data_IF_851610997468
#
_entry.id   IF_851610997468
#
_cell.length_a   1.000
_cell.length_b   1.000
_cell.length_c   1.000
_cell.angle_alpha   90.00
_cell.angle_beta   90.00
_cell.angle_gamma   90.00
#
_symmetry.space_group_name_H-M   'P 1'
#
loop_
_entity.id
_entity.type
_entity.pdbx_description
1 polymer ?
#
# COMPACT_ATOMS: atom_id res chain seq x y z
N UNK A 1 8.21 13.99 15.89
CA UNK A 1 6.71 14.21 15.26
C UNK A 1 6.70 13.34 14.19
N UNK A 2 6.52 11.94 14.65
CA UNK A 2 5.95 10.55 13.21
C UNK A 2 5.00 11.04 12.64
N UNK A 3 3.91 12.10 12.43
CA UNK A 3 3.23 12.41 11.72
C UNK A 3 3.06 13.74 10.91
N UNK A 4 3.79 13.65 10.00
CA UNK A 4 3.83 14.70 8.48
C UNK A 4 2.78 13.85 7.71
N UNK A 5 1.74 15.33 7.07
CA UNK A 5 0.00 14.94 6.16
C UNK A 5 0.60 13.85 5.26
N UNK A 6 2.49 13.60 4.80
CA UNK A 6 2.86 12.36 3.81
C UNK A 6 2.31 11.16 3.88
N UNK A 7 2.32 11.01 5.49
CA UNK A 7 2.09 9.62 6.16
C UNK A 7 0.63 9.18 5.79
N UNK A 8 -0.38 10.33 5.77
CA UNK A 8 -1.48 9.83 5.24
C UNK A 8 -1.87 9.72 4.03
N UNK A 9 -0.90 9.97 2.85
CA UNK A 9 -0.89 9.89 1.87
C UNK A 9 -1.14 8.52 1.24
N UNK A 10 -2.08 8.89 0.00
CA UNK A 10 -2.30 7.18 -1.28
C UNK A 10 -1.38 7.32 -1.69
N UNK A 11 -0.89 5.95 -1.50
CA UNK A 11 0.35 5.47 -1.89
C UNK A 11 -0.33 4.77 -3.72
N UNK A 12 -0.03 5.47 -5.00
CA UNK A 12 -0.06 4.74 -6.15
C UNK A 12 1.16 3.48 -6.14
N UNK A 13 0.49 2.51 -6.54
CA UNK A 13 1.83 1.12 -6.63
C UNK A 13 1.58 0.59 -8.05
N UNK A 14 2.89 0.10 -8.26
CA UNK A 14 2.25 -1.11 -9.63
C UNK A 14 2.48 -2.20 -8.65
N UNK A 15 1.80 -3.20 -8.64
CA UNK A 15 2.10 -4.35 -7.78
C UNK A 15 1.83 -6.00 -8.78
N UNK A 16 2.75 -6.82 -8.17
CA UNK A 16 3.22 -8.15 -8.92
C UNK A 16 2.72 -9.39 -7.53
N UNK A 17 1.52 -9.70 -7.79
CA UNK A 17 1.17 -11.02 -6.77
C UNK A 17 1.60 -12.37 -7.26
N UNK A 18 2.78 -13.04 -6.46
CA UNK A 18 3.28 -14.12 -7.06
C UNK A 18 1.93 -15.24 -7.11
N UNK A 19 2.11 -16.23 -8.12
CA UNK A 19 1.15 -17.46 -8.02
C UNK A 19 1.75 -18.59 -7.37
N UNK A 20 0.99 -19.45 -6.73
CA UNK A 20 1.13 -20.34 -5.94
C UNK A 20 0.60 -20.20 -4.37
N UNK A 21 1.41 -18.80 -3.75
CA UNK A 21 0.52 -18.26 -2.88
C UNK A 21 -0.61 -18.30 -2.04
N UNK A 22 -1.94 -17.42 -2.94
CA UNK A 22 -3.00 -17.96 -3.04
C UNK A 22 -3.77 -18.64 -3.81
N UNK A 23 -4.86 -19.32 -3.34
CA UNK A 23 -6.20 -19.56 -4.21
C UNK A 23 -6.41 -18.88 -5.63
N UNK A 24 -6.56 -17.65 -5.05
CA UNK A 24 -7.19 -16.45 -5.71
C UNK A 24 -6.48 -14.97 -5.93
N UNK A 25 -5.99 -14.36 -6.79
CA UNK A 25 -5.65 -13.14 -6.96
C UNK A 25 -6.45 -12.34 -5.89
N UNK A 26 -6.01 -11.43 -5.13
CA UNK A 26 -6.98 -10.61 -4.52
C UNK A 26 -7.80 -9.32 -5.43
N UNK A 27 -8.53 -8.93 -4.54
CA UNK A 27 -9.31 -7.85 -5.20
C UNK A 27 -8.64 -6.20 -4.54
N UNK A 28 -8.21 -5.42 -5.16
CA UNK A 28 -7.78 -4.25 -4.48
C UNK A 28 -8.83 -3.48 -4.82
N UNK A 29 -10.31 -2.98 -4.97
CA UNK A 29 -11.30 -2.28 -5.23
C UNK A 29 -11.95 -2.22 -3.90
N UNK A 30 -11.99 -3.19 -3.32
CA UNK A 30 -13.02 -3.74 -2.19
C UNK A 30 -12.67 -2.74 -1.11
N UNK A 31 -11.89 -2.41 -0.86
CA UNK A 31 -11.36 -1.57 0.83
C UNK A 31 -11.15 -2.73 1.93
N UNK A 32 -11.45 -4.19 1.59
CA UNK A 32 -11.09 -5.10 2.03
C UNK A 32 -9.58 -5.94 2.58
N UNK A 33 -8.65 -5.83 1.34
CA UNK A 33 -7.35 -6.24 1.53
C UNK A 33 -6.38 -5.39 1.62
N UNK A 34 -5.98 -5.41 3.30
CA UNK A 34 -4.89 -4.90 3.81
C UNK A 34 -3.65 -5.71 4.45
N UNK A 35 -2.57 -6.03 3.29
CA UNK A 35 -1.57 -6.75 3.14
C UNK A 35 -0.47 -5.63 4.35
N UNK A 36 0.66 -6.17 4.68
CA UNK A 36 1.82 -4.91 5.19
C UNK A 36 2.61 -4.95 3.60
N UNK A 37 2.96 -3.94 3.60
CA UNK A 37 4.70 -3.78 3.10
C UNK A 37 5.74 -3.49 3.69
N UNK A 38 6.85 -4.37 3.32
CA UNK A 38 8.25 -4.15 3.55
C UNK A 38 8.91 -3.82 2.41
N UNK A 39 9.74 -2.54 2.61
CA UNK A 39 10.09 -2.12 1.68
C UNK A 39 11.60 -2.54 1.63
N UNK A 40 12.27 -2.89 0.29
CA UNK A 40 13.57 -3.26 0.25
C UNK A 40 14.71 -3.25 1.26
N UNK A 41 15.65 -3.62 1.81
CA UNK A 41 16.86 -3.33 2.49
C UNK A 41 16.14 -3.31 4.15
N UNK A 42 14.92 -2.96 4.21
CA UNK A 42 14.11 -2.64 5.46
C UNK A 42 13.39 -4.09 6.54
N UNK A 43 13.41 -4.10 7.65
CA UNK A 43 12.32 -5.08 7.97
C UNK A 43 11.00 -4.94 8.86
N UNK A 44 10.36 -3.59 8.22
CA UNK A 44 9.57 -3.17 8.98
C UNK A 44 8.17 -3.30 8.00
N UNK A 45 6.98 -3.85 8.86
CA UNK A 45 5.81 -4.04 8.43
C UNK A 45 4.75 -3.11 8.11
N UNK A 46 4.70 -2.39 7.46
CA UNK A 46 4.23 -1.25 6.99
C UNK A 46 2.43 -1.53 6.41
N UNK A 47 1.61 -1.38 7.47
CA UNK A 47 0.25 -1.46 7.43
C UNK A 47 -0.27 -0.94 6.37
N UNK A 48 -0.83 -1.30 5.33
CA UNK A 48 -1.52 -0.46 4.16
C UNK A 48 -3.20 -1.15 3.50
N UNK A 49 -4.19 -0.84 3.27
CA UNK A 49 -5.20 -1.07 2.85
C UNK A 49 -5.48 -0.70 1.49
N UNK A 50 -5.78 -1.52 0.43
CA UNK A 50 -6.20 -0.85 -0.66
C UNK A 50 -7.50 -0.73 -1.01
N UNK A 51 -7.66 0.36 -1.71
CA UNK A 51 -9.08 0.95 -1.97
C UNK A 51 -9.66 0.77 -3.14
N UNK A 52 -9.02 1.13 -4.45
CA UNK A 52 -8.89 0.67 -5.89
C UNK A 52 -8.09 0.28 -6.46
N UNK A 53 -8.32 -0.35 -7.34
CA UNK A 53 -6.86 -0.36 -8.33
C UNK A 53 -7.66 -1.38 -9.41
N UNK A 54 -6.28 -2.35 -10.18
CA UNK A 54 -7.09 -2.97 -11.17
C UNK A 54 -7.42 -4.48 -10.61
N UNK A 55 -8.42 -5.15 -11.69
CA UNK A 55 -8.20 -6.25 -11.42
C UNK A 55 -6.70 -7.19 -11.61
N UNK A 56 -6.59 -8.06 -10.50
CA UNK A 56 -5.06 -8.76 -10.46
C UNK A 56 -5.07 -9.95 -11.24
N UNK A 57 -4.09 -10.42 -11.91
CA UNK A 57 -4.03 -11.70 -12.05
C UNK A 57 -2.98 -11.94 -11.57
N UNK A 58 -1.96 -13.55 -11.31
CA UNK A 58 -1.15 -13.88 -10.72
C UNK A 58 0.19 -13.54 -11.86
N UNK A 59 0.93 -13.30 -11.42
CA UNK A 59 2.26 -13.49 -12.32
C UNK A 59 2.54 -12.03 -12.99
N UNK A 60 1.54 -11.35 -13.20
CA UNK A 60 1.12 -9.98 -13.99
C UNK A 60 1.16 -8.65 -13.30
N UNK A 61 1.73 -7.44 -13.77
CA UNK A 61 1.19 -6.30 -12.93
C UNK A 61 -0.07 -5.72 -12.88
N UNK A 62 -0.27 -5.57 -12.21
CA UNK A 62 -1.78 -4.45 -11.78
C UNK A 62 -1.24 -3.58 -11.18
N UNK A 63 -1.82 -2.06 -11.45
CA UNK A 63 -1.85 -0.81 -10.97
C UNK A 63 -3.17 -1.23 -9.30
N UNK A 64 -2.37 -0.04 -8.74
CA UNK A 64 -3.75 0.22 -7.11
C UNK A 64 -3.25 1.20 -6.57
N UNK A 65 -4.22 1.45 -5.57
CA UNK A 65 -4.08 2.68 -4.48
C UNK A 65 -3.85 2.20 -3.62
N UNK A 66 -3.55 2.37 -2.48
CA UNK A 66 -3.34 2.17 -0.93
C UNK A 66 -3.24 2.60 -0.20
N UNK A 67 -3.85 2.63 0.79
CA UNK A 67 -3.93 4.00 2.26
C UNK A 67 -3.38 3.17 3.41
N UNK A 68 -2.18 4.02 3.83
CA UNK A 68 -1.43 3.48 5.25
C UNK A 68 -2.74 3.67 6.32
N UNK A 69 -2.39 2.54 7.19
CA UNK A 69 -3.84 1.95 7.98
C UNK A 69 -2.90 2.47 9.45
N UNK A 70 -2.04 2.77 9.75
CA UNK A 70 -1.78 3.88 10.81
C UNK A 70 -0.57 5.01 10.85
N UNK A 71 -1.26 5.82 9.85
CA UNK A 71 -0.31 7.34 9.18
C UNK A 71 -0.58 8.06 10.79
N UNK A 72 -0.48 7.78 12.02
CA UNK A 72 -0.70 8.74 13.23
C UNK A 72 0.16 8.30 14.46
N UNK A 73 0.74 7.04 14.12
CA UNK A 73 1.64 6.29 14.93
C UNK A 73 2.65 5.41 14.40
N UNK A 74 2.96 5.54 13.28
CA UNK A 74 4.31 4.26 12.18
C UNK A 74 4.47 5.65 11.21
N UNK A 75 5.67 5.42 10.92
CA UNK A 75 5.75 6.25 9.78
C UNK A 75 6.04 5.67 8.38
N UNK A 76 5.71 5.98 7.42
CA UNK A 76 5.12 5.51 6.01
C UNK A 76 6.34 5.91 5.35
N UNK A 77 7.12 7.09 5.19
CA UNK A 77 8.21 7.57 4.92
C UNK A 77 9.15 6.94 4.15
N UNK A 78 9.34 5.81 4.39
CA UNK A 78 10.47 4.60 3.38
C UNK A 78 9.50 4.12 2.64
N UNK A 79 8.23 4.64 2.01
CA UNK A 79 7.17 4.58 1.38
C UNK A 79 7.30 5.17 0.24
N UNK A 80 8.43 6.02 -0.44
CA UNK A 80 8.75 6.97 -1.63
C UNK A 80 8.39 6.22 -2.26
N UNK A 81 8.57 7.56 -3.36
CA UNK A 81 8.14 7.42 -4.64
C UNK A 81 9.65 6.50 -5.34
N UNK A 82 9.27 5.35 -6.45
CA UNK A 82 9.96 3.99 -6.67
C UNK A 82 10.48 3.32 -5.45
N UNK A 83 10.25 3.16 -4.31
CA UNK A 83 10.45 2.25 -3.56
C UNK A 83 10.31 0.84 -3.58
N UNK A 84 10.99 0.41 -3.53
CA UNK A 84 10.32 -1.07 -3.87
C UNK A 84 9.70 -1.87 -2.70
N UNK A 85 9.30 -3.08 -3.16
CA UNK A 85 8.98 -3.39 -1.45
C UNK A 85 8.35 -4.83 -1.83
N UNK A 86 8.09 -5.71 -0.94
CA UNK A 86 7.62 -7.03 -0.38
C UNK A 86 5.68 -7.07 0.02
N UNK A 87 5.03 -7.98 -0.63
CA UNK A 87 3.63 -7.95 -0.23
C UNK A 87 4.02 -8.79 1.05
N UNK A 88 3.28 -8.76 2.70
CA UNK A 88 3.68 -9.78 3.15
C UNK A 88 1.93 -9.99 3.81
N UNK A 89 1.58 -11.31 3.42
CA UNK A 89 0.24 -12.01 4.27
C UNK A 89 0.58 -12.67 5.80
N UNK A 90 0.83 -12.27 7.29
CA UNK A 90 1.17 -12.88 7.85
C UNK A 90 2.78 -12.88 8.09
N UNK A 91 3.08 -14.15 8.18
CA UNK A 91 4.62 -14.01 7.89
C UNK A 91 4.78 -14.55 5.94
N UNK A 92 3.85 -14.74 5.20
CA UNK A 92 4.28 -14.97 4.21
C UNK A 92 4.36 -14.08 3.29
N UNK A 93 5.89 -14.05 2.59
CA UNK A 93 5.91 -13.32 1.14
C UNK A 93 4.87 -13.37 -0.11
N UNK A 94 3.99 -12.41 -0.51
CA UNK A 94 2.83 -12.78 -1.50
C UNK A 94 2.98 -12.28 -2.82
N UNK A 95 3.67 -10.83 -2.36
CA UNK A 95 3.97 -10.26 -3.94
C UNK A 95 5.24 -9.43 -4.25
N UNK A 96 5.65 -8.92 -4.67
CA UNK A 96 5.92 -7.40 -4.62
C UNK A 96 5.93 -6.14 -4.91
N UNK A 97 6.27 -4.94 -5.20
CA UNK A 97 5.67 -3.90 -5.79
C UNK A 97 6.32 -2.85 -5.65
N UNK A 98 5.99 -1.22 -6.38
CA UNK A 98 6.68 -0.48 -6.43
C UNK A 98 5.84 0.56 -6.31
N UNK A 99 6.13 1.58 -5.38
CA UNK A 99 5.44 2.91 -5.54
C UNK A 99 5.88 4.11 -6.23
N UNK A 100 4.88 3.95 -7.60
CA UNK A 100 4.52 4.93 -8.49
C UNK A 100 4.40 6.89 -8.33
N UNK A 101 3.48 6.76 -6.83
CA UNK A 101 3.53 8.07 -6.73
C UNK A 101 2.84 8.56 -4.79
N UNK A 102 2.67 9.34 -4.54
CA UNK A 102 2.05 10.02 -3.51
C UNK A 102 1.02 10.72 -3.51
N UNK A 103 -0.48 10.68 -3.12
CA UNK A 103 -1.37 11.62 -3.05
C UNK A 103 -1.87 12.05 -1.83
N UNK A 104 -1.69 13.59 -1.41
CA UNK A 104 -2.10 13.53 -0.06
C UNK A 104 -3.34 14.21 0.33
N UNK A 105 -4.21 13.31 0.45
CA UNK A 105 -5.74 13.91 0.81
C UNK A 105 -5.56 15.45 1.10
N UNK A 106 -6.60 16.73 0.23
CA UNK A 106 -6.87 17.71 0.64
C UNK A 106 -8.00 17.48 2.06
N UNK A 107 -7.00 18.47 2.94
CA UNK A 107 -8.18 18.41 4.07
C UNK A 107 -9.06 19.51 3.80
N UNK A 108 -10.28 19.28 3.60
CA UNK A 108 -11.44 20.78 3.23
C UNK A 108 -11.27 21.31 4.80
N UNK A 109 -11.09 22.30 4.77
CA UNK A 109 -11.52 22.79 5.85
C UNK A 109 -12.99 23.23 6.30
N UNK A 110 -13.80 22.28 7.11
CA UNK A 110 -15.28 22.31 7.79
C UNK A 110 -15.34 23.69 7.88
N UNK A 111 -16.14 24.66 7.38
CA UNK A 111 -16.60 25.70 7.66
C UNK A 111 -17.57 25.52 8.81
N UNK A 112 -17.04 25.77 9.75
CA UNK A 112 -18.51 26.20 11.28
C UNK A 112 -19.12 26.75 10.56
N UNK A 113 -20.20 26.25 10.69
CA UNK A 113 -21.10 27.31 10.72
C UNK A 113 -22.15 27.38 11.97
#
# INVERSE_FOLDING_TARGET
MIGTDENRAVLHVEVIFWGGKRKAPPSLVSGKYCPHFVVIGTTEYLGVCFLDGDECAFDEPALGNAQPLYPDTIDYAPLENNAEFLIYEGANAVGKGRVLGRTVPYQVKQQRK
#
